data_IF_426780725267
#
_entry.id   IF_426780725267
#
_cell.length_a   1.000
_cell.length_b   1.000
_cell.length_c   1.000
_cell.angle_alpha   90.00
_cell.angle_beta   90.00
_cell.angle_gamma   90.00
#
_symmetry.space_group_name_H-M   'P 1'
#
loop_
_entity.id
_entity.type
_entity.pdbx_description
1 polymer ?
#
# COMPACT_ATOMS: atom_id res chain seq x y z
N UNK A 1 9.36 5.23 20.82
CA UNK A 1 7.72 4.92 20.05
C UNK A 1 8.07 3.72 19.25
N UNK A 2 7.67 2.38 19.20
CA UNK A 2 7.63 1.66 18.28
C UNK A 2 7.21 2.35 16.57
N UNK A 3 8.28 1.36 15.74
CA UNK A 3 7.73 2.08 14.23
C UNK A 3 6.57 1.91 13.00
N UNK A 4 5.44 0.38 14.27
CA UNK A 4 4.40 0.02 14.39
C UNK A 4 3.27 0.87 14.65
N UNK A 5 3.31 2.08 15.49
CA UNK A 5 2.59 2.81 15.92
C UNK A 5 2.82 4.12 15.23
N UNK A 6 3.41 4.57 14.23
CA UNK A 6 3.93 5.59 13.16
C UNK A 6 2.92 5.17 11.94
N UNK A 7 2.49 4.20 11.32
CA UNK A 7 1.58 3.84 10.06
C UNK A 7 0.04 3.74 10.44
N UNK A 8 -0.28 4.78 9.38
CA UNK A 8 -1.55 4.78 9.70
C UNK A 8 -2.44 3.93 8.24
N UNK A 9 -3.64 3.01 8.24
CA UNK A 9 -3.66 2.32 6.94
C UNK A 9 -5.12 2.38 7.27
N UNK A 10 -5.47 2.97 5.67
CA UNK A 10 -7.54 3.14 5.38
C UNK A 10 -7.62 2.19 4.12
N UNK A 11 -8.41 1.53 3.87
CA UNK A 11 -9.25 1.31 2.49
C UNK A 11 -10.00 1.71 2.13
N UNK A 12 -10.33 2.44 0.88
CA UNK A 12 -10.84 2.95 0.50
C UNK A 12 -12.18 2.53 0.17
N UNK A 13 -13.05 3.24 0.32
CA UNK A 13 -14.99 2.87 -0.72
C UNK A 13 -15.88 4.06 -0.37
N UNK A 14 -16.94 3.96 -0.54
CA UNK A 14 -17.80 4.73 -0.46
C UNK A 14 -17.45 5.58 1.17
N UNK A 15 -17.75 7.14 1.00
CA UNK A 15 -17.39 7.87 1.85
C UNK A 15 -16.00 7.97 3.03
N UNK A 16 -15.09 7.05 2.39
CA UNK A 16 -14.05 6.94 3.16
C UNK A 16 -13.27 7.58 3.00
N UNK A 17 -12.93 8.93 1.82
CA UNK A 17 -12.14 10.15 1.43
C UNK A 17 -12.17 10.87 2.77
N UNK A 18 -13.15 11.46 2.87
CA UNK A 18 -12.78 12.89 4.00
C UNK A 18 -12.07 11.71 5.45
N UNK A 19 -11.77 10.72 5.93
CA UNK A 19 -11.52 10.13 7.12
C UNK A 19 -9.69 9.92 6.12
N UNK A 20 -9.81 9.75 4.85
CA UNK A 20 -8.11 9.64 4.30
C UNK A 20 -7.76 10.87 4.94
N UNK A 21 -8.11 12.38 4.29
CA UNK A 21 -8.06 13.32 3.84
C UNK A 21 -7.49 13.29 5.42
N UNK A 22 -8.29 13.66 5.96
CA UNK A 22 -7.82 13.59 7.44
C UNK A 22 -6.71 13.43 8.37
N UNK A 23 -6.76 12.07 7.99
CA UNK A 23 -5.62 10.93 8.41
C UNK A 23 -4.25 11.66 7.83
N UNK A 24 -3.95 11.94 6.43
CA UNK A 24 -3.05 12.77 5.25
C UNK A 24 -2.77 13.65 6.19
N UNK A 25 -3.07 14.72 6.70
CA UNK A 25 -3.40 15.93 7.13
C UNK A 25 -2.79 15.88 8.84
N UNK A 26 -3.07 14.64 9.32
CA UNK A 26 -2.74 14.68 10.91
C UNK A 26 -0.90 14.01 10.81
N UNK A 27 -1.32 13.33 9.62
CA UNK A 27 0.47 12.50 9.57
C UNK A 27 1.49 13.30 8.95
N UNK A 28 0.79 14.45 7.85
CA UNK A 28 2.52 15.28 7.35
C UNK A 28 3.06 15.51 8.29
N UNK A 29 2.57 16.49 9.09
CA UNK A 29 3.34 17.15 10.43
C UNK A 29 4.29 16.66 11.11
N UNK A 30 3.73 15.08 11.16
CA UNK A 30 4.16 14.52 12.60
C UNK A 30 5.33 13.37 12.01
N UNK A 31 5.33 13.27 10.67
CA UNK A 31 6.12 12.36 9.79
C UNK A 31 6.03 11.05 9.65
N UNK A 32 4.35 10.64 9.88
CA UNK A 32 3.94 9.97 10.10
C UNK A 32 3.60 8.74 8.68
N UNK A 33 3.16 7.73 8.85
CA UNK A 33 3.32 6.73 7.51
C UNK A 33 1.75 6.79 7.39
N UNK A 34 1.37 6.85 5.80
CA UNK A 34 -0.22 6.91 5.37
C UNK A 34 -0.36 5.66 4.49
N UNK A 35 -1.08 4.71 4.81
CA UNK A 35 -0.91 3.64 3.77
C UNK A 35 -2.69 3.74 3.26
N UNK A 36 -3.14 3.84 1.92
CA UNK A 36 -4.46 3.99 1.39
C UNK A 36 -4.51 2.50 0.20
N UNK A 37 -5.12 1.69 0.71
CA UNK A 37 -5.91 1.04 0.00
C UNK A 37 -6.89 0.95 -0.78
N UNK A 38 -6.15 -0.03 -2.22
CA UNK A 38 -7.70 0.02 -2.51
C UNK A 38 -8.77 1.36 -3.30
N UNK A 39 -7.42 2.34 -3.37
CA UNK A 39 -7.76 3.81 -4.10
C UNK A 39 -8.93 4.01 -5.25
N UNK A 40 -8.63 2.74 -6.10
CA UNK A 40 -9.96 2.63 -7.67
C UNK A 40 -11.08 2.24 -7.17
N UNK A 41 -11.64 1.77 -5.56
CA UNK A 41 -12.69 2.09 -5.29
C UNK A 41 -13.34 3.45 -4.92
N UNK A 42 -12.73 4.39 -4.80
CA UNK A 42 -12.89 5.76 -4.38
C UNK A 42 -13.15 6.41 -5.24
N UNK A 43 -13.55 6.61 -6.24
CA UNK A 43 -13.63 6.91 -8.27
C UNK A 43 -13.76 8.61 -7.85
N UNK A 44 -14.45 8.71 -6.99
CA UNK A 44 -15.26 10.41 -6.49
C UNK A 44 -14.28 11.45 -6.25
N UNK A 45 -13.75 10.71 -5.25
CA UNK A 45 -12.79 11.11 -4.34
C UNK A 45 -11.16 11.45 -5.20
N UNK A 46 -10.80 11.29 -6.07
CA UNK A 46 -9.85 10.39 -6.95
C UNK A 46 -9.37 12.37 -7.49
N UNK A 47 -10.06 12.85 -7.79
CA UNK A 47 -9.17 14.43 -8.03
C UNK A 47 -9.24 15.52 -6.84
N UNK A 48 -9.68 14.62 -5.40
CA UNK A 48 -9.27 15.26 -4.41
C UNK A 48 -8.12 14.78 -3.72
N UNK A 49 -7.61 13.36 -4.04
CA UNK A 49 -6.60 13.10 -3.76
C UNK A 49 -5.45 13.96 -4.65
N UNK A 50 -6.05 14.28 -5.69
CA UNK A 50 -4.80 14.45 -6.54
C UNK A 50 -4.22 16.02 -5.64
N UNK A 51 -5.51 16.91 -5.74
CA UNK A 51 -5.26 18.04 -5.44
C UNK A 51 -4.18 17.80 -3.74
N UNK A 52 -4.63 16.98 -2.93
CA UNK A 52 -3.80 16.86 -1.94
C UNK A 52 -2.12 16.72 -2.51
N UNK A 53 -2.05 15.84 -3.47
CA UNK A 53 -0.41 15.55 -3.63
C UNK A 53 -0.14 16.41 -4.77
N UNK A 54 -0.55 17.49 -5.21
CA UNK A 54 -0.11 18.53 -5.38
C UNK A 54 0.37 19.35 -3.96
N UNK A 55 -1.15 19.54 -3.10
CA UNK A 55 -0.43 20.46 -1.97
C UNK A 55 0.75 19.83 -1.07
N UNK A 56 1.52 18.56 -1.07
CA UNK A 56 2.12 17.98 -0.57
C UNK A 56 3.93 18.43 -1.18
N UNK A 57 4.07 19.96 -2.45
CA UNK A 57 4.65 20.04 -2.78
C UNK A 57 4.96 21.63 -2.87
N UNK A 58 4.60 21.90 -1.85
CA UNK A 58 4.05 23.72 -1.80
C UNK A 58 4.74 24.29 -0.61
N UNK A 59 4.79 25.40 -0.21
CA UNK A 59 4.98 26.14 0.87
C UNK A 59 5.35 25.62 2.27
N UNK A 60 4.92 24.81 2.70
CA UNK A 60 4.48 23.77 3.58
C UNK A 60 4.80 22.12 3.39
N UNK A 61 5.85 22.15 3.17
CA UNK A 61 6.49 20.53 2.63
C UNK A 61 6.11 19.68 4.08
N UNK A 62 5.97 18.48 4.05
CA UNK A 62 5.49 17.56 4.78
C UNK A 62 6.90 17.26 5.84
N UNK A 63 6.79 16.39 6.98
CA UNK A 63 8.13 16.24 7.54
C UNK A 63 8.99 15.26 6.86
N UNK A 64 10.02 15.50 6.91
CA UNK A 64 11.23 14.40 6.34
C UNK A 64 10.97 12.87 6.24
N UNK A 65 10.13 12.33 7.53
CA UNK A 65 10.03 11.08 7.60
C UNK A 65 8.57 10.87 7.16
N UNK A 66 7.49 11.75 6.21
CA UNK A 66 6.55 11.63 5.99
C UNK A 66 6.15 10.95 5.12
N UNK A 67 5.18 9.54 4.98
CA UNK A 67 5.33 8.55 3.79
C UNK A 67 4.32 8.41 3.17
N UNK A 68 3.47 8.39 1.68
CA UNK A 68 1.84 8.65 1.31
C UNK A 68 2.71 7.01 0.42
N UNK A 69 1.63 6.33 0.62
CA UNK A 69 1.93 4.82 -0.08
C UNK A 69 0.49 4.48 -0.34
N UNK A 70 -0.10 3.87 -1.53
CA UNK A 70 -1.35 3.62 -2.42
C UNK A 70 -1.25 2.43 -2.93
N UNK A 71 -2.03 1.52 -2.72
CA UNK A 71 -2.41 0.43 -3.53
C UNK A 71 -4.29 0.41 -4.54
N UNK A 72 -3.68 -0.17 -5.39
CA UNK A 72 -5.02 0.20 -6.14
C UNK A 72 -4.47 -0.50 -7.60
N UNK A 73 -5.85 -1.28 -7.97
CA UNK A 73 -5.98 -2.19 -9.57
C UNK A 73 -5.55 -0.53 -10.71
N UNK A 74 -5.48 -0.70 -11.68
CA UNK A 74 -5.26 -0.25 -12.81
C UNK A 74 -6.73 0.57 -12.94
N UNK A 75 -6.76 1.78 -13.37
CA UNK A 75 -8.24 2.41 -13.38
C UNK A 75 -7.35 3.85 -14.33
N UNK A 76 -9.04 4.12 -15.01
CA UNK A 76 -8.58 5.41 -15.62
C UNK A 76 -9.36 6.73 -15.18
N UNK A 77 -9.40 6.57 -14.03
CA UNK A 77 -10.69 7.59 -13.20
C UNK A 77 -9.02 8.16 -12.07
N UNK A 78 -7.93 7.11 -12.11
CA UNK A 78 -6.83 7.44 -11.73
C UNK A 78 -5.94 8.66 -12.11
N UNK A 79 -5.77 9.59 -10.99
CA UNK A 79 -5.19 10.79 -11.39
C UNK A 79 -3.92 10.95 -12.44
N UNK A 80 -3.59 11.34 -12.89
CA UNK A 80 -2.50 11.69 -14.33
C UNK A 80 -1.55 12.06 -13.25
N UNK A 81 -1.82 13.09 -12.68
CA UNK A 81 -0.58 14.16 -12.07
C UNK A 81 -0.15 13.15 -10.64
N UNK A 82 -1.15 12.16 -10.11
CA UNK A 82 -0.69 11.32 -8.90
C UNK A 82 0.52 10.64 -9.77
N UNK A 83 -0.02 9.65 -10.46
CA UNK A 83 1.49 8.76 -11.38
C UNK A 83 2.41 9.60 -12.08
N UNK A 84 2.26 10.98 -12.43
CA UNK A 84 3.76 11.37 -12.55
C UNK A 84 4.56 11.39 -11.86
N UNK A 85 3.73 12.15 -10.78
CA UNK A 85 4.73 12.33 -9.57
C UNK A 85 4.66 11.43 -8.47
N UNK A 86 4.93 9.97 -8.78
CA UNK A 86 5.35 8.48 -8.01
C UNK A 86 5.93 7.72 -7.99
N UNK A 87 6.15 6.99 -7.49
CA UNK A 87 7.21 5.73 -7.58
C UNK A 87 5.93 4.86 -7.95
N UNK A 88 6.10 4.08 -8.76
CA UNK A 88 5.22 2.86 -8.97
C UNK A 88 5.92 1.30 -9.07
N UNK A 89 5.34 0.57 -8.26
CA UNK A 89 5.45 -0.97 -8.62
C UNK A 89 4.28 -2.00 -8.86
N UNK A 90 4.69 -2.60 -9.77
CA UNK A 90 4.17 -3.58 -10.29
C UNK A 90 4.07 -5.05 -9.25
N UNK A 91 3.20 -5.46 -8.89
CA UNK A 91 3.04 -7.15 -8.31
C UNK A 91 2.39 -7.80 -8.54
N UNK A 92 3.46 -8.15 -9.83
CA UNK A 92 2.44 -9.36 -10.82
C UNK A 92 2.76 -10.94 -9.83
N UNK A 93 1.82 -12.11 -10.29
CA UNK A 93 2.43 -12.86 -9.78
C UNK A 93 3.99 -13.72 -10.70
N UNK A 94 4.31 -14.54 -9.93
CA UNK A 94 6.26 -15.09 -11.08
C UNK A 94 5.79 -16.03 -12.09
N UNK A 95 6.04 -15.64 -13.36
CA UNK A 95 5.85 -16.38 -15.05
C UNK A 95 6.47 -17.43 -14.62
N UNK A 96 5.40 -18.65 -14.72
CA UNK A 96 5.85 -19.61 -15.19
C UNK A 96 6.15 -20.69 -13.86
N UNK A 97 5.29 -22.23 -14.20
CA UNK A 97 5.23 -23.34 -12.79
C UNK A 97 6.58 -23.07 -12.11
N UNK A 98 7.71 -23.55 -12.63
CA UNK A 98 9.74 -23.48 -11.86
C UNK A 98 9.36 -22.08 -10.99
N UNK A 99 9.25 -20.87 -11.32
CA UNK A 99 9.14 -19.88 -10.68
C UNK A 99 8.32 -19.70 -9.48
N UNK A 100 6.81 -20.12 -9.97
CA UNK A 100 6.05 -20.56 -8.69
C UNK A 100 6.33 -21.79 -7.60
N UNK A 101 6.61 -22.58 -7.99
CA UNK A 101 6.65 -23.42 -7.28
C UNK A 101 7.68 -23.24 -6.31
N UNK A 102 9.23 -22.35 -7.13
CA UNK A 102 10.28 -21.86 -5.92
C UNK A 102 9.83 -20.79 -4.93
N UNK A 103 8.68 -19.68 -5.50
CA UNK A 103 8.31 -18.66 -4.53
C UNK A 103 7.34 -19.55 -3.51
N UNK A 104 6.48 -20.46 -3.86
CA UNK A 104 5.67 -21.30 -2.44
C UNK A 104 6.58 -22.15 -1.47
N UNK A 105 7.95 -22.40 -2.14
CA UNK A 105 8.65 -23.68 -1.88
C UNK A 105 9.60 -22.37 -0.47
N UNK A 106 9.66 -21.18 -0.59
CA UNK A 106 10.60 -20.48 0.13
C UNK A 106 9.59 -19.68 0.82
N UNK A 107 8.13 -19.62 0.53
CA UNK A 107 7.13 -18.63 1.93
C UNK A 107 6.79 -19.76 2.69
N UNK A 108 7.05 -21.31 2.83
CA UNK A 108 6.46 -22.33 3.62
C UNK A 108 7.75 -22.24 4.66
N UNK A 109 7.18 -22.39 5.66
CA UNK A 109 7.97 -22.54 7.19
C UNK A 109 8.90 -24.06 6.58
N UNK A 110 9.88 -24.00 7.08
CA UNK A 110 10.94 -25.01 6.57
C UNK A 110 10.39 -26.19 7.86
N UNK A 111 9.98 -26.03 9.06
CA UNK A 111 9.67 -26.89 9.86
C UNK A 111 7.94 -27.29 9.69
N UNK A 112 7.33 -26.46 9.20
CA UNK A 112 5.84 -27.03 8.07
C UNK A 112 6.42 -28.33 6.61
N UNK A 113 7.55 -27.62 6.27
CA UNK A 113 7.75 -28.90 5.49
C UNK A 113 8.44 -29.92 5.23
N UNK A 114 9.27 -29.88 6.44
CA UNK A 114 10.01 -31.46 6.90
C UNK A 114 9.14 -32.01 8.01
N UNK A 115 8.35 -31.43 8.94
CA UNK A 115 7.79 -31.75 9.56
C UNK A 115 6.12 -32.43 9.41
N UNK A 116 5.57 -33.49 9.11
CA UNK A 116 4.48 -33.59 9.00
C UNK A 116 3.23 -33.65 10.61
N UNK A 117 2.45 -32.95 10.45
CA UNK A 117 1.51 -33.05 11.83
C UNK A 117 0.80 -34.32 12.36
N UNK A 118 1.14 -35.19 11.61
CA UNK A 118 0.64 -36.32 12.33
C UNK A 118 2.22 -37.61 12.78
N UNK A 119 3.35 -36.87 12.46
CA UNK A 119 4.66 -38.12 12.38
C UNK A 119 4.94 -38.82 11.20
N UNK A 120 3.84 -38.77 10.28
CA UNK A 120 4.06 -39.90 9.10
C UNK A 120 5.08 -39.14 7.58
N UNK A 121 5.77 -40.50 7.74
CA UNK A 121 6.79 -40.06 6.32
C UNK A 121 5.69 -39.27 5.06
N UNK A 122 5.99 -38.70 4.86
CA UNK A 122 4.80 -37.48 3.57
C UNK A 122 5.98 -37.61 2.63
N UNK A 123 7.41 -38.36 2.33
CA UNK A 123 8.14 -38.15 1.20
C UNK A 123 8.43 -39.53 0.45
#
# INVERSE_FOLDING_TARGET
MAMRDRVHSISLGQGQGPVAEKMINNAKPKGDWVFLQNCHLAASWMSSLELMVINLSSEHPPDASFRLFLSSMPTPKFPVFVLQNSVKVTNEPPKGLKANVKRALIEMDEDFFEDHVLGQDWR
#
